data_IF_044028944632
#
_entry.id   IF_044028944632
#
_cell.length_a   1.000
_cell.length_b   1.000
_cell.length_c   1.000
_cell.angle_alpha   90.00
_cell.angle_beta   90.00
_cell.angle_gamma   90.00
#
_symmetry.space_group_name_H-M   'P 1'
#
loop_
_entity.id
_entity.type
_entity.pdbx_description
1 polymer ?
#
# COMPACT_ATOMS: atom_id res chain seq x y z
N UNK A 1 11.86 47.88 14.95
CA UNK A 1 11.02 48.17 15.78
C UNK A 1 9.80 48.29 15.34
N UNK A 2 8.68 48.52 16.27
CA UNK A 2 7.32 47.88 15.65
C UNK A 2 6.52 48.84 15.17
N UNK A 3 5.58 48.36 14.19
CA UNK A 3 4.12 48.53 14.09
C UNK A 3 3.63 47.58 13.52
N UNK A 4 2.39 46.93 13.72
CA UNK A 4 1.26 46.83 14.62
C UNK A 4 0.10 47.51 14.83
N UNK A 5 -1.16 47.61 14.32
CA UNK A 5 -2.09 48.22 14.72
C UNK A 5 -3.08 49.29 13.76
N UNK A 6 -4.15 49.52 13.26
CA UNK A 6 -5.58 48.90 13.79
C UNK A 6 -6.53 49.14 12.86
N UNK A 7 -7.73 48.48 12.86
CA UNK A 7 -9.17 48.53 12.04
C UNK A 7 -9.42 47.84 10.82
N UNK A 8 -9.96 47.09 10.35
CA UNK A 8 -11.18 46.45 11.06
C UNK A 8 -12.55 47.26 11.08
N UNK A 9 -13.74 47.34 10.01
CA UNK A 9 -14.15 47.48 10.06
C UNK A 9 -15.53 47.17 8.62
N UNK A 10 -16.18 45.69 8.63
CA UNK A 10 -17.03 45.11 8.07
C UNK A 10 -17.88 44.13 8.59
N UNK A 11 -19.03 44.01 8.87
CA UNK A 11 -19.52 42.63 8.62
C UNK A 11 -20.20 42.54 10.62
N UNK A 12 -20.51 43.64 11.11
CA UNK A 12 -21.49 43.62 12.14
C UNK A 12 -22.24 44.25 12.33
N UNK A 13 -23.48 44.57 13.02
CA UNK A 13 -24.74 43.47 12.72
C UNK A 13 -25.29 43.45 11.36
N UNK A 14 -27.09 43.20 11.51
CA UNK A 14 -28.46 42.85 11.94
C UNK A 14 -28.77 42.05 11.30
N UNK A 15 -30.08 40.96 11.37
CA UNK A 15 -31.06 41.33 12.59
C UNK A 15 -31.55 39.67 13.11
N UNK A 16 -32.17 39.60 14.31
CA UNK A 16 -32.50 38.52 14.40
C UNK A 16 -34.38 37.99 14.44
N UNK A 17 -33.98 36.89 13.82
CA UNK A 17 -36.20 36.95 14.32
C UNK A 17 -36.22 35.57 14.53
N UNK A 18 -36.58 35.15 15.83
CA UNK A 18 -36.38 34.18 16.77
C UNK A 18 -37.67 33.05 16.21
N UNK A 19 -37.41 31.50 15.61
CA UNK A 19 -38.50 30.80 15.86
C UNK A 19 -37.88 29.39 16.74
N UNK A 20 -37.94 29.12 17.72
CA UNK A 20 -37.49 28.38 18.95
C UNK A 20 -37.66 26.52 18.20
N UNK A 21 -36.42 26.36 17.90
CA UNK A 21 -35.67 25.02 18.03
C UNK A 21 -34.71 25.42 19.04
N UNK A 22 -35.23 24.94 20.38
CA UNK A 22 -34.49 24.80 21.48
C UNK A 22 -33.28 23.45 21.28
N UNK A 23 -32.05 23.95 20.16
CA UNK A 23 -31.42 22.56 20.68
C UNK A 23 -31.23 22.35 22.13
N UNK A 24 -31.72 21.02 22.80
CA UNK A 24 -31.35 21.00 23.87
C UNK A 24 -29.92 20.68 23.96
N UNK A 25 -29.13 21.39 24.67
CA UNK A 25 -27.89 21.20 25.50
C UNK A 25 -28.45 19.86 26.09
N UNK A 26 -27.26 19.25 25.88
CA UNK A 26 -27.65 17.95 26.40
C UNK A 26 -26.90 17.76 28.07
N UNK A 27 -27.75 17.92 29.08
CA UNK A 27 -27.05 17.85 30.21
C UNK A 27 -27.00 16.59 30.25
N UNK A 28 -25.55 15.65 30.06
CA UNK A 28 -25.39 14.87 30.36
C UNK A 28 -24.54 14.64 31.96
N UNK A 29 -24.74 14.31 33.02
CA UNK A 29 -24.11 13.73 34.43
C UNK A 29 -23.53 13.43 34.43
N UNK A 30 -22.04 13.73 35.29
CA UNK A 30 -20.67 12.84 35.33
C UNK A 30 -20.42 11.68 34.58
N UNK A 31 -19.80 11.15 33.52
CA UNK A 31 -19.17 10.21 33.42
C UNK A 31 -17.87 10.27 33.20
N UNK A 32 -16.80 9.93 34.05
CA UNK A 32 -15.71 9.70 33.84
C UNK A 32 -14.71 9.39 32.50
N UNK A 33 -15.48 8.57 31.89
CA UNK A 33 -14.98 7.50 30.61
C UNK A 33 -14.28 8.91 29.90
N UNK A 34 -13.30 8.15 28.73
CA UNK A 34 -12.93 8.46 27.68
C UNK A 34 -13.26 8.11 26.64
N UNK A 35 -14.53 8.58 25.72
CA UNK A 35 -14.83 8.64 24.25
C UNK A 35 -13.64 8.75 22.92
N UNK A 36 -14.28 7.39 21.91
CA UNK A 36 -13.20 7.27 20.79
C UNK A 36 -13.97 7.82 19.57
N UNK A 37 -13.39 7.82 18.74
CA UNK A 37 -14.25 8.35 17.51
C UNK A 37 -13.37 7.65 16.87
N UNK A 38 -14.17 7.31 15.55
CA UNK A 38 -13.22 7.17 14.47
C UNK A 38 -13.84 7.59 13.38
N UNK A 39 -13.09 8.03 12.41
CA UNK A 39 -13.92 9.12 11.03
C UNK A 39 -14.57 9.56 11.35
N UNK A 40 -15.59 10.14 12.69
CA UNK A 40 -16.56 10.78 13.43
C UNK A 40 -17.52 10.32 13.53
N UNK A 41 -17.64 8.73 13.87
CA UNK A 41 -18.35 7.72 14.52
C UNK A 41 -17.81 7.38 15.86
N UNK A 42 -19.01 7.05 17.04
CA UNK A 42 -18.19 6.60 18.30
C UNK A 42 -18.24 5.34 18.58
N UNK A 43 -16.83 4.60 18.88
CA UNK A 43 -16.90 3.65 19.12
C UNK A 43 -17.03 2.77 20.44
N UNK A 44 -17.68 1.65 20.23
CA UNK A 44 -18.83 1.43 21.48
C UNK A 44 -18.20 0.39 22.36
N UNK A 45 -17.64 0.87 23.18
CA UNK A 45 -16.60 -0.37 23.93
C UNK A 45 -17.41 -1.47 25.40
N UNK A 46 -18.45 -0.99 25.34
CA UNK A 46 -19.85 -1.93 26.32
C UNK A 46 -19.35 -1.63 27.84
N UNK A 47 -18.70 -2.46 28.35
CA UNK A 47 -19.03 -2.33 29.91
C UNK A 47 -17.00 -1.80 30.29
N UNK A 48 -15.94 -2.30 28.97
CA UNK A 48 -14.36 -2.43 29.47
C UNK A 48 -14.23 -0.60 28.64
N UNK A 49 -14.88 0.54 29.36
CA UNK A 49 -14.69 1.66 28.82
C UNK A 49 -12.78 2.15 28.95
N UNK A 50 -12.53 3.12 27.73
CA UNK A 50 -11.12 3.81 27.23
C UNK A 50 -10.77 4.63 28.71
N UNK A 51 -9.46 4.52 29.26
CA UNK A 51 -9.40 4.91 30.52
C UNK A 51 -7.75 6.12 30.52
N UNK A 52 -7.42 7.03 30.95
CA UNK A 52 -6.36 7.95 30.75
C UNK A 52 -5.46 7.65 32.05
N UNK A 53 -4.61 7.04 31.71
CA UNK A 53 -3.54 6.57 32.88
C UNK A 53 -2.37 7.72 32.44
N UNK A 54 -1.76 8.16 33.05
CA UNK A 54 -0.87 9.37 33.55
C UNK A 54 -0.42 10.35 32.74
N UNK A 55 -1.46 9.98 31.03
CA UNK A 55 -1.49 11.06 30.29
C UNK A 55 -1.99 10.20 29.36
N UNK A 56 -1.69 8.77 28.99
CA UNK A 56 -1.54 8.42 28.16
C UNK A 56 -3.24 7.84 27.58
N UNK A 57 -3.84 7.87 26.54
CA UNK A 57 -4.93 7.02 26.71
C UNK A 57 -5.36 5.96 26.21
N UNK A 58 -5.64 4.67 27.36
CA UNK A 58 -5.81 3.40 26.76
C UNK A 58 -6.64 2.91 26.29
N UNK A 59 -7.13 1.80 25.33
CA UNK A 59 -8.40 1.01 24.89
C UNK A 59 -8.40 -0.47 24.95
N UNK A 60 -9.32 -1.03 25.33
CA UNK A 60 -9.31 -2.52 24.98
C UNK A 60 -8.70 -2.70 23.48
N UNK A 61 -7.77 -3.33 23.45
CA UNK A 61 -7.18 -3.49 22.49
C UNK A 61 -7.99 -4.32 21.62
N UNK A 62 -8.58 -5.41 21.57
CA UNK A 62 -9.26 -6.42 21.20
C UNK A 62 -10.37 -6.16 20.21
N UNK A 63 -11.08 -4.97 21.07
CA UNK A 63 -12.32 -4.65 20.66
C UNK A 63 -11.99 -3.40 19.62
N UNK A 64 -11.03 -2.71 19.47
CA UNK A 64 -10.54 -1.72 19.02
C UNK A 64 -9.78 -2.40 17.46
N UNK A 65 -9.16 -3.14 17.59
CA UNK A 65 -9.15 -4.16 16.60
C UNK A 65 -9.98 -4.58 15.63
N UNK A 66 -10.87 -5.21 16.29
CA UNK A 66 -12.52 -5.50 15.76
C UNK A 66 -13.02 -4.40 15.06
N UNK A 67 -13.13 -3.53 15.91
CA UNK A 67 -13.63 -2.52 15.32
C UNK A 67 -13.29 -1.83 13.87
N UNK A 68 -11.93 -1.79 14.27
CA UNK A 68 -10.84 -1.49 12.71
C UNK A 68 -11.21 -2.55 11.63
N UNK A 69 -12.02 -3.85 12.14
CA UNK A 69 -12.15 -4.72 11.21
C UNK A 69 -10.64 -5.78 10.96
N UNK A 70 -10.08 -5.71 12.21
CA UNK A 70 -8.99 -7.01 12.46
C UNK A 70 -9.15 -8.45 12.33
N UNK A 71 -9.05 -9.19 11.82
CA UNK A 71 -8.96 -10.55 12.85
C UNK A 71 -7.82 -11.07 13.99
N UNK A 72 -8.31 -10.55 15.09
CA UNK A 72 -7.75 -10.83 16.47
C UNK A 72 -7.48 -12.00 17.12
N UNK A 73 -5.87 -12.32 17.68
CA UNK A 73 -5.54 -13.55 18.14
C UNK A 73 -5.29 -13.43 19.35
N UNK A 74 -5.14 -14.38 20.77
CA UNK A 74 -4.33 -14.06 21.90
C UNK A 74 -3.39 -15.30 22.23
N UNK A 75 -2.40 -15.10 22.25
CA UNK A 75 -1.69 -15.99 22.52
C UNK A 75 -1.37 -15.59 24.33
N UNK A 76 -2.21 -16.88 25.40
CA UNK A 76 -2.14 -17.16 26.42
C UNK A 76 -0.93 -17.40 27.16
N UNK A 77 0.12 -17.98 26.53
CA UNK A 77 1.63 -18.68 27.05
C UNK A 77 2.45 -17.31 27.11
N UNK A 78 2.39 -16.23 25.89
CA UNK A 78 3.37 -15.22 25.62
C UNK A 78 2.75 -14.08 26.06
N UNK A 79 1.44 -14.24 26.66
CA UNK A 79 0.47 -12.86 26.74
C UNK A 79 0.68 -11.99 25.62
N UNK A 80 0.30 -12.36 24.78
CA UNK A 80 0.11 -11.42 23.06
C UNK A 80 -0.51 -11.54 22.66
N UNK A 81 -0.98 -10.08 22.07
CA UNK A 81 -2.21 -10.07 21.25
C UNK A 81 -1.41 -9.99 19.41
N UNK A 82 -2.11 -10.81 18.26
CA UNK A 82 -1.78 -10.62 17.17
C UNK A 82 -2.79 -10.25 16.36
N UNK A 83 -2.97 -8.88 15.62
CA UNK A 83 -4.34 -8.92 14.78
C UNK A 83 -3.49 -8.94 13.20
N UNK A 84 -4.80 -9.47 12.20
CA UNK A 84 -4.20 -9.54 11.15
C UNK A 84 -5.16 -9.10 10.39
N UNK A 85 -5.45 -8.57 9.28
CA UNK A 85 -6.14 -7.86 7.84
C UNK A 85 -5.52 -7.56 6.96
N UNK A 86 -5.72 -8.69 5.73
CA UNK A 86 -5.42 -8.55 4.34
C UNK A 86 -4.17 -8.25 4.57
N UNK A 87 -2.60 -9.19 4.66
CA UNK A 87 -1.52 -8.51 5.51
C UNK A 87 -1.06 -7.83 5.59
N UNK A 88 -1.80 -6.85 6.09
CA UNK A 88 -1.46 -5.89 7.97
C UNK A 88 -1.21 -6.84 8.91
N UNK A 89 -0.53 -6.32 9.59
CA UNK A 89 -0.24 -7.51 11.04
C UNK A 89 0.52 -6.66 11.78
N UNK A 90 -0.29 -6.29 12.79
CA UNK A 90 0.13 -5.99 14.51
C UNK A 90 0.47 -6.74 15.50
N UNK A 91 1.16 -6.47 16.28
CA UNK A 91 1.79 -7.52 17.08
C UNK A 91 2.19 -6.89 18.43
N UNK A 92 1.91 -7.02 19.87
CA UNK A 92 2.25 -6.43 21.19
C UNK A 92 2.09 -7.30 22.40
N UNK A 93 3.07 -7.12 23.31
CA UNK A 93 2.69 -7.92 24.97
C UNK A 93 2.24 -6.77 25.61
N UNK A 94 1.76 -8.19 26.61
CA UNK A 94 1.87 -7.26 27.81
C UNK A 94 3.00 -7.34 28.84
N UNK A 95 2.72 -5.58 29.30
CA UNK A 95 4.55 -5.69 29.52
C UNK A 95 5.27 -5.05 28.99
N UNK A 96 5.35 -5.19 28.10
CA UNK A 96 6.60 -4.82 26.75
C UNK A 96 6.34 -3.33 26.10
N UNK A 97 6.88 -2.46 26.42
CA UNK A 97 7.24 -0.97 25.80
C UNK A 97 7.23 -1.12 24.11
N UNK A 98 7.61 -2.76 23.67
CA UNK A 98 8.15 -2.80 22.06
C UNK A 98 6.62 -3.33 21.38
N UNK A 99 6.29 -2.87 20.19
CA UNK A 99 5.24 -3.80 19.64
C UNK A 99 5.21 -3.62 18.24
N UNK A 100 5.01 -4.55 17.04
CA UNK A 100 5.35 -4.78 16.07
C UNK A 100 4.46 -4.47 14.93
N UNK A 101 4.94 -4.03 13.48
CA UNK A 101 4.24 -3.60 12.80
C UNK A 101 4.68 -4.40 11.31
N UNK A 102 4.30 -5.48 11.31
CA UNK A 102 4.02 -6.30 10.31
C UNK A 102 5.78 -6.18 10.36
N UNK A 103 6.05 -6.94 11.51
CA UNK A 103 7.70 -7.33 12.07
C UNK A 103 8.20 -6.28 12.27
N UNK A 104 7.97 -5.32 11.99
CA UNK A 104 8.99 -4.41 12.04
C UNK A 104 8.93 -3.46 13.63
N UNK A 105 10.14 -3.49 14.43
CA UNK A 105 9.43 -2.66 16.38
C UNK A 105 9.19 -1.12 16.13
N UNK A 106 8.42 -1.46 16.74
CA UNK A 106 7.64 0.34 16.95
C UNK A 106 7.44 0.52 18.81
N UNK A 107 7.82 1.59 19.37
CA UNK A 107 8.30 1.43 20.95
C UNK A 107 6.83 2.55 20.94
N UNK A 108 6.24 1.65 22.05
CA UNK A 108 4.81 2.08 22.67
C UNK A 108 5.02 3.63 23.87
N UNK A 109 3.89 4.87 23.58
CA UNK A 109 3.95 5.63 24.43
C UNK A 109 4.45 4.82 26.10
N UNK A 110 3.72 3.89 26.31
CA UNK A 110 3.26 2.79 27.44
C UNK A 110 3.10 1.39 27.23
N UNK A 111 3.81 0.54 28.10
CA UNK A 111 3.41 -1.01 27.78
C UNK A 111 1.98 -1.06 27.65
N UNK A 112 1.67 -1.84 27.21
CA UNK A 112 0.23 -2.68 27.14
C UNK A 112 -0.09 -3.67 28.56
N UNK A 113 -1.46 -3.42 29.20
CA UNK A 113 -1.72 -4.14 30.29
C UNK A 113 -2.94 -4.66 30.33
N UNK A 114 -3.28 -5.84 31.60
CA UNK A 114 -4.74 -6.11 31.97
C UNK A 114 -5.14 -5.45 33.00
N UNK A 115 -6.10 -5.28 32.78
CA UNK A 115 -7.59 -4.65 33.70
C UNK A 115 -8.70 -5.37 33.88
N UNK A 116 -8.69 -5.62 34.98
CA UNK A 116 -10.24 -6.44 34.86
C UNK A 116 -10.48 -7.41 33.99
N UNK A 117 -9.18 -8.25 33.66
CA UNK A 117 -9.61 -9.45 32.43
C UNK A 117 -9.18 -8.82 31.03
N UNK A 118 -9.44 -7.56 30.72
CA UNK A 118 -9.35 -6.90 29.72
C UNK A 118 -7.87 -6.74 29.03
N UNK A 119 -7.34 -6.88 28.24
CA UNK A 119 -5.70 -6.57 27.50
C UNK A 119 -6.44 -4.44 26.97
N UNK A 120 -5.57 -3.81 27.63
CA UNK A 120 -5.45 -2.21 27.23
C UNK A 120 -4.47 -1.94 26.57
N UNK A 121 -3.77 -1.18 25.54
CA UNK A 121 -3.27 -0.73 24.86
C UNK A 121 -3.41 0.58 24.57
N UNK A 122 -2.02 1.40 24.41
CA UNK A 122 -2.03 2.76 24.20
C UNK A 122 -2.82 3.00 22.85
N UNK A 123 -3.94 3.77 22.65
CA UNK A 123 -4.98 4.55 21.45
C UNK A 123 -3.78 4.68 20.38
N UNK A 124 -2.92 5.19 20.76
CA UNK A 124 -1.68 5.98 19.91
C UNK A 124 -1.14 4.92 18.97
N UNK A 125 -0.53 3.58 19.97
CA UNK A 125 -0.23 2.37 18.75
C UNK A 125 -0.74 2.19 17.67
N UNK A 126 -2.26 1.48 18.01
CA UNK A 126 -2.97 1.32 16.78
C UNK A 126 -2.88 2.02 15.96
N UNK A 127 -3.66 3.73 16.10
CA UNK A 127 -4.03 4.51 15.40
C UNK A 127 -2.64 5.22 14.50
N UNK A 128 -1.63 5.13 14.93
CA UNK A 128 -0.33 5.27 14.31
C UNK A 128 0.57 4.32 13.78
N UNK A 129 0.41 2.87 13.89
CA UNK A 129 0.75 2.21 13.25
C UNK A 129 -0.24 2.20 11.49
N UNK A 130 -1.46 2.30 12.00
CA UNK A 130 -2.48 2.34 10.80
C UNK A 130 -2.40 3.62 10.18
N UNK A 131 -1.84 4.65 10.38
CA UNK A 131 -1.45 5.93 9.37
C UNK A 131 -2.64 6.97 9.88
N UNK A 132 -3.62 6.91 11.29
CA UNK A 132 -4.64 7.63 11.83
C UNK A 132 -4.15 8.39 12.28
N UNK A 133 -4.18 10.09 12.42
CA UNK A 133 -4.17 11.32 12.73
C UNK A 133 -4.91 11.05 14.00
N UNK A 134 -4.26 11.24 15.25
CA UNK A 134 -4.48 10.71 16.70
C UNK A 134 -4.52 12.34 17.64
N UNK A 135 -6.28 12.79 17.29
CA UNK A 135 -6.54 13.80 18.27
C UNK A 135 -6.78 13.91 19.61
N UNK A 136 -6.90 14.45 20.42
CA UNK A 136 -7.34 14.74 21.68
C UNK A 136 -7.74 16.24 21.77
N UNK A 137 -9.19 16.01 22.44
CA UNK A 137 -10.16 17.00 22.98
C UNK A 137 -10.47 16.95 24.78
N UNK A 138 -9.32 17.79 25.52
CA UNK A 138 -9.49 17.76 26.83
C UNK A 138 -10.62 17.65 27.44
N UNK A 139 -11.27 19.45 27.12
CA UNK A 139 -12.82 19.14 27.70
C UNK A 139 -13.97 18.02 27.31
N UNK A 140 -13.50 17.76 26.34
CA UNK A 140 -14.98 16.21 25.69
C UNK A 140 -14.23 15.26 26.26
N UNK A 141 -13.49 14.99 26.80
CA UNK A 141 -12.29 13.61 27.42
C UNK A 141 -12.43 12.90 26.39
N UNK A 142 -12.23 13.34 24.46
CA UNK A 142 -12.62 12.36 23.69
C UNK A 142 -10.90 12.09 22.49
N UNK A 143 -11.00 11.37 22.69
CA UNK A 143 -10.05 10.81 20.95
C UNK A 143 -10.19 10.87 20.01
N UNK A 144 -10.05 11.55 18.94
CA UNK A 144 -10.26 11.13 17.46
C UNK A 144 -9.57 10.74 16.88
N UNK A 145 -9.65 9.81 15.89
CA UNK A 145 -8.68 8.98 15.15
C UNK A 145 -9.33 9.31 13.74
N UNK A 146 -8.69 9.90 12.82
CA UNK A 146 -9.24 10.79 11.69
C UNK A 146 -8.02 9.98 9.82
N UNK A 147 -8.84 9.41 9.07
CA UNK A 147 -7.60 8.93 8.07
C UNK A 147 -9.01 9.17 7.00
N UNK A 148 -8.17 10.30 6.38
CA UNK A 148 -8.52 10.40 4.58
C UNK A 148 -8.39 8.97 3.79
N UNK A 149 -9.59 8.42 3.47
CA UNK A 149 -9.38 7.47 2.44
C UNK A 149 -8.69 7.36 1.22
N UNK A 150 -7.64 6.48 0.77
CA UNK A 150 -7.01 6.42 -0.17
C UNK A 150 -8.27 6.62 -1.83
N UNK A 151 -7.49 7.95 -2.65
CA UNK A 151 -8.36 8.22 -4.03
C UNK A 151 -7.89 6.79 -4.89
N UNK A 152 -6.80 6.70 -5.05
CA UNK A 152 -6.55 5.25 -6.01
C UNK A 152 -6.31 6.00 -7.17
N UNK A 153 -5.51 4.73 -8.30
CA UNK A 153 -6.33 5.20 -10.01
C UNK A 153 -7.35 3.97 -10.14
N UNK A 154 -8.52 4.13 -10.24
CA UNK A 154 -9.43 3.99 -10.66
C UNK A 154 -10.59 4.19 -11.81
N UNK A 155 -10.71 3.51 -12.94
CA UNK A 155 -11.43 4.10 -14.44
C UNK A 155 -12.59 2.65 -13.92
N UNK A 156 -13.92 3.04 -14.60
CA UNK A 156 -14.99 2.22 -15.10
C UNK A 156 -14.99 1.78 -16.16
N UNK A 157 -14.74 0.78 -17.28
CA UNK A 157 -15.09 0.86 -18.41
C UNK A 157 -16.27 0.05 -18.81
N UNK A 158 -17.14 0.34 -19.37
CA UNK A 158 -18.38 -0.35 -20.22
C UNK A 158 -19.10 -0.28 -21.56
N UNK A 159 -19.30 -1.17 -21.34
CA UNK A 159 -20.24 -1.90 -23.21
C UNK A 159 -20.69 -2.58 -23.22
N UNK A 160 -22.09 -2.25 -23.51
CA UNK A 160 -23.28 -2.97 -23.71
C UNK A 160 -24.18 -3.82 -22.19
N UNK A 161 -23.58 -3.04 -21.20
CA UNK A 161 -23.87 -3.56 -20.23
C UNK A 161 -23.11 -3.82 -19.69
N UNK A 162 -22.03 -4.57 -20.30
CA UNK A 162 -20.86 -5.62 -19.42
C UNK A 162 -19.94 -4.05 -18.38
N UNK A 163 -19.59 -4.55 -17.73
CA UNK A 163 -18.68 -3.32 -16.76
C UNK A 163 -17.43 -4.27 -16.51
N UNK A 164 -16.21 -3.39 -16.95
CA UNK A 164 -14.45 -3.60 -16.01
C UNK A 164 -14.59 -2.29 -14.90
N UNK A 165 -13.95 -2.85 -14.32
CA UNK A 165 -13.30 -1.72 -13.05
C UNK A 165 -11.93 -1.89 -13.16
N UNK A 166 -11.20 -1.08 -13.41
CA UNK A 166 -9.38 -1.06 -14.04
C UNK A 166 -9.07 -0.31 -12.48
N UNK A 167 -8.46 -0.80 -11.48
CA UNK A 167 -7.55 -0.20 -11.13
C UNK A 167 -5.86 -0.62 -11.21
N UNK A 168 -5.37 0.59 -10.79
CA UNK A 168 -3.76 1.01 -10.82
C UNK A 168 -3.84 0.56 -9.63
N UNK A 169 -2.43 -0.41 -9.57
CA UNK A 169 -1.63 -1.09 -8.25
C UNK A 169 -0.26 -0.59 -7.71
N UNK A 170 0.26 -0.59 -6.70
CA UNK A 170 1.33 -0.42 -6.18
C UNK A 170 1.73 -1.77 -5.93
N UNK A 171 2.19 -2.72 -5.86
CA UNK A 171 3.15 -3.62 -5.48
C UNK A 171 3.56 -3.84 -4.26
N UNK A 172 4.50 -2.78 -3.95
CA UNK A 172 5.17 -2.33 -1.82
C UNK A 172 4.26 -1.64 -1.75
N UNK A 173 3.96 -1.74 -0.36
CA UNK A 173 2.68 -1.15 0.28
C UNK A 173 2.93 -0.84 2.01
N UNK A 174 2.28 -0.02 2.30
CA UNK A 174 2.51 0.42 3.30
C UNK A 174 1.04 1.05 4.05
N UNK A 175 0.77 0.23 5.52
CA UNK A 175 -0.53 0.63 6.38
C UNK A 175 -1.05 1.96 6.34
N UNK A 176 -0.07 3.14 5.99
CA UNK A 176 -0.48 4.44 4.99
C UNK A 176 -1.31 4.38 4.27
N UNK A 177 -1.56 3.69 3.74
CA UNK A 177 -2.51 3.65 2.63
C UNK A 177 -3.90 3.07 2.75
N UNK A 178 -3.89 2.44 3.75
CA UNK A 178 -5.86 2.11 3.69
C UNK A 178 -5.97 2.54 5.23
N UNK A 179 -7.59 3.32 4.79
CA UNK A 179 -8.48 2.29 4.17
C UNK A 179 -8.52 3.46 3.00
N UNK A 180 -9.24 2.33 1.86
CA UNK A 180 -9.58 2.77 0.54
C UNK A 180 -10.49 3.16 0.31
N UNK A 181 -10.72 3.97 -0.68
CA UNK A 181 -12.49 5.19 -0.23
C UNK A 181 -13.58 3.76 -1.03
N UNK A 182 -14.43 4.42 -0.27
CA UNK A 182 -15.69 3.03 -0.77
C UNK A 182 -16.22 3.31 -2.34
N UNK A 183 -16.06 3.74 -3.21
CA UNK A 183 -16.24 3.70 -4.25
C UNK A 183 -15.23 2.68 -4.72
N UNK A 184 -13.87 2.30 -4.32
CA UNK A 184 -12.90 1.18 -4.97
C UNK A 184 -13.45 -0.02 -4.11
N UNK A 185 -14.03 -0.04 -2.83
CA UNK A 185 -14.44 -1.27 -2.03
C UNK A 185 -15.71 -1.66 -2.96
N UNK A 186 -16.93 -0.79 -3.20
CA UNK A 186 -18.21 -0.93 -3.91
C UNK A 186 -17.53 -1.82 -5.44
N UNK A 187 -16.52 -1.03 -6.44
CA UNK A 187 -15.98 -1.95 -7.48
C UNK A 187 -15.88 -3.06 -7.69
N UNK A 188 -14.81 -3.35 -6.24
CA UNK A 188 -14.71 -4.85 -5.69
C UNK A 188 -15.54 -5.77 -5.88
N UNK A 189 -16.40 -5.70 -4.76
CA UNK A 189 -17.17 -6.11 -4.24
C UNK A 189 -18.61 -6.38 -4.93
N UNK A 190 -18.90 -5.41 -5.68
CA UNK A 190 -19.99 -5.58 -6.83
C UNK A 190 -19.30 -6.33 -8.22
N UNK A 191 -18.20 -6.61 -8.13
CA UNK A 191 -17.13 -7.47 -9.36
C UNK A 191 -17.53 -9.00 -9.08
N UNK A 192 -17.90 -9.93 -10.21
CA UNK A 192 -18.31 -11.04 -10.25
C UNK A 192 -16.96 -11.76 -10.22
N UNK A 193 -16.18 -11.51 -10.86
CA UNK A 193 -14.51 -12.10 -10.63
C UNK A 193 -13.54 -10.46 -10.45
N UNK A 194 -12.02 -11.38 -9.66
CA UNK A 194 -11.19 -10.37 -9.68
C UNK A 194 -9.83 -11.17 -10.75
N UNK A 195 -9.04 -9.57 -11.41
CA UNK A 195 -8.52 -9.82 -12.51
C UNK A 195 -6.79 -9.38 -11.80
N UNK A 196 -6.21 -9.93 -11.73
CA UNK A 196 -4.66 -9.65 -11.61
C UNK A 196 -3.67 -9.79 -12.77
N UNK A 197 -2.69 -9.01 -12.56
CA UNK A 197 -1.69 -9.20 -13.89
C UNK A 197 -0.96 -10.75 -13.47
N UNK A 198 -0.44 -11.08 -12.58
CA UNK A 198 -0.38 -12.69 -12.01
C UNK A 198 -0.72 -12.54 -10.95
N UNK A 199 -1.38 -13.94 -10.54
CA UNK A 199 -1.79 -14.65 -9.63
C UNK A 199 -0.67 -14.73 -8.17
N UNK A 200 -0.18 -13.61 -7.33
CA UNK A 200 1.26 -13.82 -6.59
C UNK A 200 0.80 -14.39 -5.35
N UNK A 201 -0.92 -14.87 -4.90
CA UNK A 201 -0.95 -15.81 -3.96
C UNK A 201 -1.04 -17.32 -4.05
N UNK A 202 -0.80 -17.20 -5.85
CA UNK A 202 -0.67 -18.98 -5.51
C UNK A 202 0.68 -19.37 -5.97
N UNK A 203 0.79 -20.80 -5.13
CA UNK A 203 2.16 -21.22 -4.83
C UNK A 203 2.11 -21.92 -6.37
N UNK A 204 3.21 -21.61 -7.34
CA UNK A 204 3.60 -21.91 -8.21
C UNK A 204 4.08 -23.72 -8.56
N UNK A 205 3.73 -24.57 -9.68
CA UNK A 205 3.87 -25.81 -9.64
C UNK A 205 5.23 -26.17 -10.01
N UNK A 206 5.38 -27.42 -9.73
CA UNK A 206 7.18 -27.26 -9.79
C UNK A 206 7.86 -27.33 -11.24
N UNK A 207 6.99 -27.22 -12.26
CA UNK A 207 7.30 -26.91 -13.65
C UNK A 207 7.78 -25.48 -13.48
N UNK A 208 6.87 -24.59 -13.30
CA UNK A 208 6.82 -22.85 -13.33
C UNK A 208 8.08 -22.50 -12.43
N UNK A 209 7.92 -23.13 -11.11
CA UNK A 209 8.80 -22.77 -9.98
C UNK A 209 10.52 -23.43 -10.75
N UNK A 210 10.51 -24.33 -11.28
CA UNK A 210 11.88 -24.87 -12.03
C UNK A 210 12.52 -23.77 -13.30
N UNK A 211 11.01 -23.31 -14.05
CA UNK A 211 11.20 -22.12 -14.85
C UNK A 211 11.53 -21.14 -14.46
N UNK A 212 11.05 -20.71 -13.31
CA UNK A 212 11.61 -18.97 -12.90
C UNK A 212 13.07 -19.61 -12.01
N UNK A 213 13.40 -20.48 -11.21
CA UNK A 213 14.95 -20.57 -10.86
C UNK A 213 15.81 -20.15 -12.03
N UNK A 214 15.50 -21.21 -13.04
CA UNK A 214 16.34 -21.36 -14.25
C UNK A 214 16.47 -19.91 -15.17
N UNK A 215 15.68 -19.08 -15.15
CA UNK A 215 15.55 -17.98 -15.81
C UNK A 215 16.72 -16.79 -14.31
N UNK A 216 16.34 -16.95 -13.47
CA UNK A 216 17.22 -15.80 -12.37
C UNK A 216 18.23 -16.39 -12.56
N UNK A 217 19.29 -17.64 -12.89
CA UNK A 217 20.21 -17.84 -12.48
C UNK A 217 21.40 -18.49 -13.85
N UNK A 218 22.49 -18.26 -13.74
CA UNK A 218 23.66 -18.67 -14.66
C UNK A 218 23.85 -20.17 -14.81
N UNK A 219 23.88 -20.97 -16.15
CA UNK A 219 23.69 -22.39 -16.16
C UNK A 219 24.81 -22.75 -16.68
N UNK A 220 25.89 -21.59 -17.73
CA UNK A 220 27.04 -22.02 -18.83
C UNK A 220 28.08 -22.22 -17.88
N UNK A 221 27.94 -21.75 -16.49
CA UNK A 221 29.23 -21.97 -15.70
C UNK A 221 30.02 -20.29 -16.02
N UNK A 222 29.61 -19.15 -16.29
CA UNK A 222 29.57 -17.85 -15.39
C UNK A 222 29.10 -17.77 -14.59
N UNK A 223 29.24 -16.34 -14.38
CA UNK A 223 29.02 -15.84 -13.12
C UNK A 223 28.78 -14.34 -12.84
N UNK A 224 28.39 -13.71 -11.83
CA UNK A 224 27.58 -11.82 -11.76
C UNK A 224 28.92 -11.47 -12.50
N UNK A 225 30.13 -11.23 -12.12
CA UNK A 225 31.37 -10.84 -11.96
C UNK A 225 31.42 -10.87 -14.08
N UNK A 226 31.29 -11.86 -14.32
CA UNK A 226 31.54 -12.12 -16.11
C UNK A 226 30.42 -11.13 -17.15
N UNK A 227 29.46 -11.12 -16.42
CA UNK A 227 28.29 -9.94 -16.87
C UNK A 227 27.89 -8.55 -16.28
N UNK A 228 28.66 -8.08 -15.13
CA UNK A 228 28.69 -6.47 -14.92
C UNK A 228 30.10 -6.34 -14.93
N UNK A 229 30.65 -5.05 -14.69
CA UNK A 229 31.60 -4.22 -14.36
C UNK A 229 32.77 -4.83 -12.75
N UNK A 230 33.95 -4.97 -12.77
CA UNK A 230 34.44 -5.00 -11.80
C UNK A 230 34.22 -4.00 -10.47
N UNK A 231 33.56 -2.18 -11.04
CA UNK A 231 33.34 -1.59 -9.98
C UNK A 231 31.74 -2.24 -9.78
N UNK A 232 30.67 -2.31 -10.17
CA UNK A 232 29.16 -2.71 -9.92
C UNK A 232 29.69 -4.12 -9.03
N UNK A 233 30.79 -5.18 -9.23
CA UNK A 233 30.34 -6.16 -8.58
C UNK A 233 31.20 -6.43 -7.30
N UNK A 234 32.10 -5.51 -7.37
CA UNK A 234 32.90 -4.48 -6.18
C UNK A 234 31.85 -4.15 -5.23
N UNK A 235 30.94 -3.39 -5.83
CA UNK A 235 29.43 -2.92 -4.73
C UNK A 235 28.40 -3.73 -4.23
N UNK A 236 28.50 -4.50 -5.32
CA UNK A 236 27.58 -5.67 -4.70
C UNK A 236 27.54 -6.57 -3.51
N UNK A 237 28.99 -6.63 -3.93
CA UNK A 237 30.15 -7.79 -2.41
C UNK A 237 30.46 -6.82 -1.84
N UNK A 238 30.36 -5.17 -1.77
CA UNK A 238 29.85 -4.16 -0.25
C UNK A 238 28.60 -4.60 0.45
N UNK A 239 27.49 -4.73 -0.38
CA UNK A 239 26.14 -4.63 0.12
C UNK A 239 25.83 -6.13 0.76
N UNK A 240 26.20 -7.00 0.14
CA UNK A 240 26.29 -8.60 0.70
C UNK A 240 27.13 -8.19 2.13
N UNK A 241 28.47 -7.56 2.24
CA UNK A 241 29.05 -7.85 3.14
C UNK A 241 28.41 -6.79 4.47
N UNK A 242 27.33 -5.69 4.43
CA UNK A 242 27.05 -4.98 4.85
C UNK A 242 25.64 -5.84 5.67
N UNK A 243 25.14 -6.31 4.83
CA UNK A 243 23.98 -7.53 5.40
C UNK A 243 24.33 -8.62 5.46
N UNK A 244 26.01 -8.87 6.36
CA UNK A 244 26.38 -9.94 7.24
C UNK A 244 26.68 -11.27 5.91
N UNK A 245 25.95 -10.99 4.95
CA UNK A 245 26.29 -12.30 4.21
C UNK A 245 27.29 -12.63 3.19
N UNK A 246 27.64 -13.58 2.66
CA UNK A 246 28.99 -14.45 1.92
C UNK A 246 28.80 -12.84 0.56
N UNK A 247 29.96 -12.67 0.44
CA UNK A 247 30.48 -11.98 -0.88
C UNK A 247 29.86 -12.48 -1.87
N UNK A 248 30.27 -13.79 -2.26
CA UNK A 248 29.74 -14.56 -3.31
C UNK A 248 28.16 -15.16 -3.48
N UNK A 249 27.30 -14.61 -2.60
CA UNK A 249 25.72 -14.74 -2.51
C UNK A 249 25.45 -14.90 -3.50
N UNK A 250 25.46 -13.82 -4.57
CA UNK A 250 25.07 -13.61 -5.80
C UNK A 250 26.00 -13.80 -7.01
N UNK A 251 27.20 -14.67 -6.74
CA UNK A 251 27.63 -15.18 -7.95
C UNK A 251 26.95 -15.92 -9.28
N UNK A 252 25.88 -17.20 -8.94
CA UNK A 252 24.76 -17.82 -9.57
C UNK A 252 23.95 -16.91 -10.50
N UNK A 253 23.17 -15.51 -10.03
CA UNK A 253 22.67 -15.02 -10.21
C UNK A 253 22.32 -13.77 -11.33
N UNK A 254 21.41 -13.64 -12.48
CA UNK A 254 21.79 -12.72 -13.07
C UNK A 254 21.51 -11.21 -12.81
N UNK A 255 21.99 -10.51 -12.82
CA UNK A 255 21.87 -8.47 -12.38
C UNK A 255 20.65 -8.35 -12.64
N UNK A 256 19.91 -8.60 -13.21
CA UNK A 256 18.43 -8.35 -12.98
C UNK A 256 17.61 -8.97 -11.84
N UNK A 257 18.00 -9.78 -11.64
CA UNK A 257 17.36 -11.06 -10.18
C UNK A 257 17.80 -10.25 -8.50
N UNK A 258 19.63 -9.79 -8.94
CA UNK A 258 19.86 -9.08 -7.79
C UNK A 258 19.48 -7.43 -7.90
N UNK A 259 18.86 -6.66 -8.88
CA UNK A 259 18.00 -6.00 -8.32
C UNK A 259 16.90 -5.79 -7.69
N UNK A 260 16.28 -6.83 -8.12
CA UNK A 260 14.67 -6.92 -7.33
C UNK A 260 14.82 -6.90 -6.13
N UNK A 261 15.71 -8.19 -5.65
CA UNK A 261 16.19 -8.73 -4.38
C UNK A 261 16.29 -7.21 -3.45
N UNK A 262 17.31 -6.26 -4.18
CA UNK A 262 17.52 -4.89 -3.59
C UNK A 262 16.66 -3.48 -3.79
N UNK A 263 16.18 -3.55 -4.53
CA UNK A 263 14.58 -3.29 -4.38
C UNK A 263 13.58 -3.40 -3.51
N UNK A 264 13.49 -4.81 -2.93
CA UNK A 264 12.71 -5.85 -2.06
C UNK A 264 13.69 -5.01 -0.45
N UNK A 265 14.31 -5.45 -0.37
CA UNK A 265 15.33 -4.76 0.43
C UNK A 265 15.12 -3.42 0.76
N UNK A 266 15.14 -2.10 -0.03
CA UNK A 266 15.35 -1.19 0.12
C UNK A 266 13.49 -1.09 0.98
N UNK A 267 12.80 -1.28 0.30
CA UNK A 267 11.16 -1.27 0.76
C UNK A 267 11.10 -1.49 1.75
N UNK A 268 11.52 -2.93 2.58
CA UNK A 268 11.20 -3.40 3.72
C UNK A 268 12.05 -2.36 4.35
N UNK A 269 13.36 -1.74 4.48
CA UNK A 269 13.80 -1.08 5.54
C UNK A 269 13.36 0.41 5.15
N UNK A 270 12.20 0.80 4.51
CA UNK A 270 11.50 2.06 4.56
C UNK A 270 10.24 1.67 4.86
N UNK A 271 9.90 0.91 4.97
CA UNK A 271 8.48 0.14 5.98
C UNK A 271 7.72 -0.46 4.89
N UNK A 272 7.91 -0.62 3.46
CA UNK A 272 7.17 -1.01 2.17
C UNK A 272 7.44 -2.16 2.19
N UNK A 273 6.20 -3.39 2.09
CA UNK A 273 5.86 -4.84 1.54
C UNK A 273 5.30 -5.33 1.05
N UNK A 274 5.64 -6.15 -0.07
CA UNK A 274 4.58 -6.98 -1.00
C UNK A 274 3.08 -7.83 -0.38
N UNK A 275 3.56 -7.94 1.41
CA UNK A 275 1.96 -8.25 1.68
C UNK A 275 0.99 -7.26 1.76
N UNK A 276 1.65 -5.72 2.00
CA UNK A 276 0.58 -4.74 1.73
C UNK A 276 0.37 -4.32 0.98
N UNK A 277 0.80 -4.38 -0.20
CA UNK A 277 0.83 -3.76 -1.25
C UNK A 277 -1.08 -3.66 -2.24
N UNK A 278 -1.47 -3.04 -3.38
CA UNK A 278 -2.88 -3.30 -3.39
C UNK A 278 -3.44 -4.94 -4.05
N UNK A 279 -2.13 -5.39 -4.58
CA UNK A 279 -2.44 -6.47 -5.81
C UNK A 279 -2.80 -7.56 -4.37
N UNK A 280 -1.49 -7.50 -3.63
CA UNK A 280 -1.93 -8.45 -2.24
C UNK A 280 -3.43 -8.52 -1.82
N UNK A 281 -3.39 -7.66 -1.50
CA UNK A 281 -4.74 -6.59 -0.53
C UNK A 281 -6.04 -7.48 -1.18
N UNK A 282 -6.39 -7.09 -2.94
CA UNK A 282 -7.73 -7.88 -3.31
C UNK A 282 -7.25 -9.14 -3.59
N UNK A 283 -5.89 -9.51 -3.71
CA UNK A 283 -5.86 -11.63 -3.56
C UNK A 283 -6.04 -12.01 -2.44
N UNK A 284 -6.09 -11.54 -1.33
CA UNK A 284 -6.45 -11.89 -0.42
C UNK A 284 -7.53 -12.00 0.21
N UNK A 285 -8.48 -10.97 -0.06
CA UNK A 285 -10.03 -10.55 -0.42
C UNK A 285 -10.77 -11.37 -1.14
N UNK A 286 -10.13 -11.40 -2.65
CA UNK A 286 -11.11 -12.58 -3.36
C UNK A 286 -10.57 -13.71 -2.80
N UNK A 287 -9.88 -14.58 -2.38
CA UNK A 287 -9.75 -16.16 -1.30
C UNK A 287 -10.37 -16.11 -0.18
N UNK A 288 -10.44 -15.10 0.55
CA UNK A 288 -11.52 -14.67 1.50
C UNK A 288 -13.22 -14.84 1.34
N UNK A 289 -13.50 -13.92 0.40
CA UNK A 289 -14.60 -14.23 -0.52
C UNK A 289 -14.88 -15.40 -1.33
N UNK A 290 -14.32 -16.50 -1.60
CA UNK A 290 -14.15 -17.32 -2.61
C UNK A 290 -14.25 -16.22 -3.83
N UNK A 291 -14.21 -15.18 -4.38
CA UNK A 291 -14.20 -14.70 -5.69
C UNK A 291 -13.07 -15.62 -6.29
N UNK A 292 -13.76 -15.76 -7.58
CA UNK A 292 -12.58 -16.57 -9.03
C UNK A 292 -11.55 -15.44 -8.81
N UNK A 293 -10.16 -15.99 -9.36
CA UNK A 293 -9.19 -15.04 -9.89
C UNK A 293 -8.22 -15.48 -10.87
N UNK A 294 -8.25 -14.15 -11.87
CA UNK A 294 -8.22 -14.76 -13.39
C UNK A 294 -6.41 -13.54 -13.08
N UNK A 295 -5.56 -14.10 -14.82
CA UNK A 295 -4.71 -13.29 -14.52
C UNK A 295 -4.45 -12.89 -16.08
N UNK A 296 -3.90 -11.62 -15.66
CA UNK A 296 -3.57 -10.66 -17.38
C UNK A 296 -2.46 -12.06 -18.14
N UNK A 297 -1.48 -11.88 -17.57
CA UNK A 297 -0.35 -12.57 -17.79
C UNK A 297 0.67 -14.16 -17.33
N UNK A 298 1.13 -14.13 -16.93
CA UNK A 298 1.90 -15.21 -16.16
C UNK A 298 3.23 -14.88 -15.57
N UNK A 299 3.59 -15.90 -14.45
CA UNK A 299 4.75 -15.28 -13.87
C UNK A 299 5.84 -15.64 -14.83
N UNK A 300 5.92 -16.62 -16.06
CA UNK A 300 6.94 -17.17 -16.94
C UNK A 300 6.99 -15.56 -17.84
N UNK A 301 6.50 -15.41 -18.32
CA UNK A 301 6.14 -14.35 -19.13
C UNK A 301 6.78 -12.85 -18.58
N UNK A 302 6.29 -12.63 -17.29
CA UNK A 302 6.34 -11.14 -16.53
C UNK A 302 7.82 -11.29 -16.26
N UNK A 303 8.68 -12.09 -15.75
CA UNK A 303 9.73 -12.05 -15.53
C UNK A 303 11.19 -12.38 -16.66
N UNK A 304 10.43 -12.65 -17.77
CA UNK A 304 10.88 -12.55 -18.86
C UNK A 304 11.26 -11.56 -19.47
N UNK A 305 10.48 -10.26 -19.00
CA UNK A 305 10.90 -8.91 -19.26
C UNK A 305 12.03 -8.55 -18.59
N UNK A 306 12.51 -8.58 -17.59
CA UNK A 306 13.26 -8.43 -16.78
C UNK A 306 14.73 -8.84 -17.22
N UNK A 307 14.34 -10.61 -17.57
CA UNK A 307 15.58 -10.83 -18.24
C UNK A 307 16.08 -10.75 -19.70
N UNK A 308 15.16 -10.31 -20.44
CA UNK A 308 15.51 -9.65 -22.13
C UNK A 308 16.27 -8.09 -22.01
N UNK A 309 16.04 -7.92 -20.91
CA UNK A 309 17.32 -6.15 -20.73
C UNK A 309 18.68 -6.49 -21.57
N UNK A 310 18.82 -5.50 -21.92
CA UNK A 310 20.03 -5.42 -22.23
C UNK A 310 21.54 -5.36 -21.24
N UNK A 311 22.41 -5.98 -21.24
CA UNK A 311 23.35 -5.89 -19.87
C UNK A 311 23.53 -4.69 -19.32
N UNK A 312 23.67 -3.53 -20.24
CA UNK A 312 24.21 -2.14 -19.69
C UNK A 312 22.83 -1.63 -18.91
N UNK A 313 21.21 -1.92 -19.65
CA UNK A 313 20.41 -1.62 -18.59
C UNK A 313 20.20 -2.61 -17.16
N UNK A 314 20.60 -3.88 -17.49
CA UNK A 314 20.77 -4.57 -16.13
C UNK A 314 21.55 -4.07 -15.21
N UNK A 315 22.31 -3.95 -15.53
CA UNK A 315 24.02 -3.32 -14.77
C UNK A 315 23.42 -1.99 -14.07
N UNK A 316 22.90 -0.85 -15.35
CA UNK A 316 22.37 0.24 -15.15
C UNK A 316 21.17 0.13 -14.01
N UNK A 317 20.06 -0.66 -13.84
CA UNK A 317 19.39 -0.80 -12.60
C UNK A 317 20.17 -0.95 -11.24
N UNK A 318 21.58 -2.22 -11.21
CA UNK A 318 21.61 -2.53 -10.21
C UNK A 318 22.59 -1.32 -9.52
N UNK A 319 23.29 -0.89 -10.65
CA UNK A 319 23.56 0.31 -9.83
C UNK A 319 22.82 1.70 -9.54
N UNK A 320 21.95 1.61 -9.91
CA UNK A 320 20.97 2.93 -9.48
C UNK A 320 19.92 2.19 -8.18
N UNK A 321 20.09 1.12 -8.08
CA UNK A 321 19.32 0.11 -6.36
C UNK A 321 20.47 0.61 -5.62
N UNK A 322 21.90 0.17 -5.96
CA UNK A 322 22.91 0.14 -5.14
C UNK A 322 23.26 2.15 -4.64
N UNK A 323 23.17 2.94 -5.63
CA UNK A 323 23.13 4.37 -5.50
C UNK A 323 22.17 4.73 -4.39
N UNK A 324 20.87 4.48 -4.21
CA UNK A 324 20.24 4.98 -3.57
C UNK A 324 20.25 3.89 -2.58
N UNK A 325 20.53 2.70 -2.22
CA UNK A 325 20.11 2.07 -0.76
C UNK A 325 21.55 2.90 0.40
N UNK A 326 22.68 2.98 -0.76
CA UNK A 326 23.90 3.24 0.28
C UNK A 326 23.95 5.00 0.48
N UNK A 327 23.26 5.62 -0.11
CA UNK A 327 23.24 7.02 -0.52
C UNK A 327 24.77 8.09 -0.65
N UNK A 328 25.17 6.56 -1.66
CA UNK A 328 26.44 7.47 -2.26
C UNK A 328 25.80 8.35 -3.22
N UNK A 329 24.66 9.11 -3.53
CA UNK A 329 23.92 10.02 -3.88
C UNK A 329 23.19 10.92 -3.26
N UNK A 330 24.07 10.95 -1.89
CA UNK A 330 23.17 12.39 -1.38
C UNK A 330 23.91 13.46 -2.15
N UNK A 331 23.57 13.46 -3.44
CA UNK A 331 23.84 14.14 -4.54
C UNK A 331 22.38 14.80 -4.43
N UNK A 332 22.39 16.59 -4.63
CA UNK A 332 20.94 17.25 -4.44
C UNK A 332 20.28 17.13 -5.46
N UNK A 333 20.61 16.21 -6.66
CA UNK A 333 20.27 16.31 -7.97
C UNK A 333 19.67 14.82 -8.62
N UNK A 334 19.65 13.81 -7.41
CA UNK A 334 18.58 12.64 -7.72
C UNK A 334 17.06 13.14 -8.03
N UNK A 335 16.70 12.41 -9.37
CA UNK A 335 15.63 12.93 -9.52
C UNK A 335 14.59 11.84 -9.21
N UNK A 336 14.85 10.46 -9.05
CA UNK A 336 13.83 9.38 -8.45
C UNK A 336 13.26 9.09 -7.84
N UNK A 337 12.30 9.34 -7.50
CA UNK A 337 10.91 9.33 -6.59
C UNK A 337 10.97 7.80 -5.71
N UNK A 338 11.33 8.56 -4.11
CA UNK A 338 11.47 7.16 -2.92
C UNK A 338 9.89 6.66 -3.01
N UNK A 339 9.38 5.69 -2.26
CA UNK A 339 8.35 5.14 -2.36
C UNK A 339 7.53 6.14 -1.56
N UNK A 340 7.45 6.43 -0.94
CA UNK A 340 6.61 7.89 0.36
C UNK A 340 6.44 8.47 -0.89
N UNK A 341 7.29 9.54 -2.08
CA UNK A 341 6.37 9.83 -3.00
C UNK A 341 5.23 8.87 -4.04
N UNK A 342 5.77 7.85 -4.43
CA UNK A 342 5.22 6.95 -5.11
C UNK A 342 3.84 6.54 -4.64
N UNK A 343 3.43 6.07 -3.36
CA UNK A 343 2.79 5.91 -2.30
C UNK A 343 1.89 7.10 -2.18
N UNK A 344 2.41 8.21 -2.07
CA UNK A 344 1.95 9.88 -2.14
C UNK A 344 1.11 10.23 -2.91
N UNK A 345 1.47 9.87 -4.43
CA UNK A 345 0.66 10.06 -5.45
C UNK A 345 -0.80 8.98 -5.85
N UNK A 346 -0.44 7.86 -5.50
CA UNK A 346 -1.59 6.89 -5.30
C UNK A 346 -2.35 7.41 -4.38
N UNK A 347 -2.25 7.52 -2.66
CA UNK A 347 -3.26 7.97 -1.84
C UNK A 347 -3.71 9.31 -2.31
N UNK A 348 -3.44 10.07 -3.09
CA UNK A 348 -3.87 11.45 -3.88
C UNK A 348 -4.61 11.18 -4.82
N UNK A 349 -4.43 9.71 -5.42
CA UNK A 349 -5.01 10.22 -7.09
C UNK A 349 -4.20 10.71 -7.71
N UNK A 350 -3.51 11.11 -7.99
CA UNK A 350 -2.84 12.19 -9.26
C UNK A 350 -2.89 11.79 -9.89
N UNK A 351 -3.65 11.96 -11.37
CA UNK A 351 -3.53 11.75 -12.65
C UNK A 351 -2.29 12.66 -13.18
N UNK A 352 -1.93 13.40 -12.74
CA UNK A 352 -0.81 14.31 -13.34
C UNK A 352 0.42 14.14 -13.09
N UNK A 353 0.77 13.87 -11.87
CA UNK A 353 2.17 13.55 -11.25
C UNK A 353 2.19 12.09 -12.06
N UNK A 354 0.84 11.20 -12.52
CA UNK A 354 1.48 10.01 -12.89
C UNK A 354 1.78 10.23 -14.21
N UNK A 355 1.27 10.98 -15.03
CA UNK A 355 1.50 11.32 -16.19
C UNK A 355 2.64 11.94 -16.34
N UNK A 356 3.58 12.74 -15.42
CA UNK A 356 4.73 12.92 -15.74
C UNK A 356 5.76 11.49 -15.28
N UNK A 357 5.55 10.84 -14.29
CA UNK A 357 5.83 9.59 -14.01
C UNK A 357 6.63 8.58 -15.28
N UNK A 358 5.19 8.56 -15.58
CA UNK A 358 4.94 7.83 -16.71
C UNK A 358 5.36 8.30 -18.39
N UNK A 359 5.91 9.65 -18.14
CA UNK A 359 6.92 10.12 -19.43
C UNK A 359 8.17 10.92 -19.09
N UNK A 360 8.91 10.15 -17.67
CA UNK A 360 9.98 9.93 -17.21
C UNK A 360 10.53 8.43 -17.42
N UNK A 361 9.79 7.42 -17.03
CA UNK A 361 9.85 5.91 -17.72
C UNK A 361 10.34 6.42 -19.42
N UNK A 362 9.13 6.56 -19.87
CA UNK A 362 9.05 7.04 -21.07
C UNK A 362 10.87 7.58 -21.80
N UNK A 363 11.55 8.14 -21.37
CA UNK A 363 12.92 8.44 -21.49
C UNK A 363 14.08 7.53 -21.88
N UNK A 364 13.60 6.18 -21.07
CA UNK A 364 14.42 4.87 -21.53
C UNK A 364 13.65 4.17 -22.15
N UNK A 365 13.65 4.08 -23.61
CA UNK A 365 12.76 3.32 -24.62
C UNK A 365 12.55 1.85 -24.33
N UNK A 366 13.71 0.98 -23.71
CA UNK A 366 14.24 0.15 -23.60
C UNK A 366 13.28 -0.24 -22.27
N UNK A 367 13.46 0.24 -20.96
CA UNK A 367 12.73 -0.01 -20.30
C UNK A 367 11.33 -0.01 -20.53
N UNK A 368 10.28 1.25 -20.88
CA UNK A 368 9.44 1.52 -21.29
C UNK A 368 8.66 0.48 -22.20
N UNK A 369 9.40 0.24 -23.23
CA UNK A 369 8.74 -0.85 -24.38
C UNK A 369 8.52 -1.74 -23.90
N UNK A 370 9.44 -2.34 -22.75
CA UNK A 370 9.73 -3.59 -22.29
C UNK A 370 8.32 -4.13 -20.89
N UNK A 371 8.30 -2.84 -20.09
CA UNK A 371 7.68 -3.08 -18.81
C UNK A 371 6.18 -2.49 -19.45
N UNK A 372 5.87 -1.48 -20.06
CA UNK A 372 4.58 -1.51 -20.31
C UNK A 372 3.49 -1.88 -21.80
N UNK A 373 4.49 -0.87 -22.81
CA UNK A 373 3.85 -0.99 -24.06
C UNK A 373 4.05 -1.89 -24.97
N UNK A 374 4.80 -2.96 -24.83
CA UNK A 374 4.35 -4.33 -25.34
C UNK A 374 3.80 -5.18 -24.83
N UNK A 375 3.34 -5.02 -23.14
CA UNK A 375 2.46 -6.03 -22.76
C UNK A 375 1.15 -5.58 -22.59
N UNK A 376 1.04 -4.12 -22.86
CA UNK A 376 -0.66 -3.74 -23.40
C UNK A 376 -1.41 -4.64 -24.17
N UNK A 377 -0.92 -4.61 -25.49
CA UNK A 377 -1.39 -5.99 -26.24
C UNK A 377 -2.24 -7.17 -26.23
N UNK A 378 -1.55 -7.78 -24.85
CA UNK A 378 -2.28 -8.87 -24.01
C UNK A 378 -2.60 -8.85 -22.98
N UNK A 379 -2.51 -7.63 -22.19
CA UNK A 379 -3.63 -7.13 -20.98
C UNK A 379 -5.08 -6.68 -21.61
N UNK A 380 -4.68 -5.67 -22.82
CA UNK A 380 -5.75 -5.31 -23.85
C UNK A 380 -6.65 -6.74 -24.54
N UNK A 381 -6.19 -7.57 -25.29
CA UNK A 381 -6.74 -8.60 -25.57
C UNK A 381 -7.66 -9.45 -24.27
N UNK A 382 -7.35 -9.17 -23.51
CA UNK A 382 -8.24 -10.06 -22.03
C UNK A 382 -9.21 -9.53 -21.97
N UNK A 383 -9.23 -7.74 -21.96
CA UNK A 383 -10.04 -6.73 -21.22
C UNK A 383 -10.75 -6.43 -21.88
N UNK A 384 -10.96 -6.67 -23.36
CA UNK A 384 -11.93 -6.66 -24.43
C UNK A 384 -12.73 -8.19 -24.16
N UNK A 385 -11.58 -9.30 -24.31
CA UNK A 385 -12.51 -9.97 -23.59
C UNK A 385 -13.51 -10.16 -22.70
N UNK A 386 -13.02 -9.58 -21.53
CA UNK A 386 -14.35 -9.09 -20.50
C UNK A 386 -15.44 -8.34 -20.80
N UNK A 387 -14.86 -7.62 -21.87
CA UNK A 387 -16.32 -6.46 -22.24
C UNK A 387 -16.65 -6.95 -23.32
N UNK A 388 -16.62 -7.89 -24.13
CA UNK A 388 -17.43 -9.09 -24.64
C UNK A 388 -18.60 -9.91 -24.31
N UNK A 389 -18.04 -10.49 -22.49
CA UNK A 389 -18.14 -11.72 -22.56
C UNK A 389 -19.90 -11.54 -22.36
N UNK A 390 -20.46 -13.02 -22.54
CA UNK A 390 -22.18 -13.22 -23.12
C UNK A 390 -22.81 -13.31 -22.07
N UNK A 391 -22.38 -13.17 -20.68
CA UNK A 391 -22.92 -13.79 -19.44
C UNK A 391 -23.23 -12.53 -18.90
N UNK A 392 -22.86 -11.59 -19.57
CA UNK A 392 -22.69 -9.68 -18.18
C UNK A 392 -21.77 -9.83 -17.14
N UNK A 393 -20.99 -10.84 -16.74
CA UNK A 393 -20.09 -10.81 -15.72
C UNK A 393 -19.29 -9.61 -15.35
N UNK A 394 -19.49 -9.07 -14.52
CA UNK A 394 -18.15 -8.37 -14.00
C UNK A 394 -16.99 -8.56 -13.62
N UNK A 395 -16.00 -7.89 -14.05
CA UNK A 395 -14.58 -8.08 -12.97
C UNK A 395 -13.85 -6.37 -12.68
N UNK A 396 -13.19 -7.09 -11.91
CA UNK A 396 -12.45 -5.64 -10.87
C UNK A 396 -10.64 -6.64 -11.36
N UNK A 397 -10.21 -5.53 -12.48
CA UNK A 397 -8.87 -5.81 -13.06
C UNK A 397 -8.08 -4.79 -12.18
N UNK A 398 -6.90 -5.57 -11.60
CA UNK A 398 -5.99 -4.89 -10.62
C UNK A 398 -4.76 -5.19 -11.35
N UNK A 399 -3.71 -3.77 -11.87
CA UNK A 399 -2.58 -3.97 -12.60
C UNK A 399 -1.88 -2.71 -11.94
N UNK A 400 -0.24 -2.88 -12.76
CA UNK A 400 0.40 -1.68 -12.01
C UNK A 400 0.25 -0.27 -12.62
N UNK A 401 0.04 0.67 -11.98
CA UNK A 401 -0.51 1.82 -11.91
C UNK A 401 0.10 2.51 -13.05
N UNK A 402 1.41 2.30 -13.30
CA UNK A 402 2.21 2.74 -14.68
C UNK A 402 1.63 2.51 -15.59
N UNK A 403 0.79 1.04 -16.12
CA UNK A 403 0.24 0.67 -17.12
C UNK A 403 -1.02 1.71 -17.48
N UNK A 404 -2.02 2.44 -17.09
CA UNK A 404 -3.04 3.08 -16.83
C UNK A 404 -3.47 4.54 -17.36
N UNK A 405 -1.95 5.45 -17.58
CA UNK A 405 -2.12 6.73 -18.22
C UNK A 405 -1.14 6.64 -19.33
N UNK A 406 -0.75 7.92 -20.18
CA UNK A 406 -0.24 8.17 -20.99
C UNK A 406 -0.62 8.00 -22.44
N UNK A 407 -0.07 8.19 -23.19
CA UNK A 407 -0.46 8.49 -24.79
C UNK A 407 -0.56 6.39 -25.27
N UNK A 408 0.15 5.44 -25.03
CA UNK A 408 -0.05 4.27 -24.59
C UNK A 408 -0.74 3.00 -23.77
N UNK A 409 -1.22 4.00 -22.71
CA UNK A 409 -1.42 3.49 -21.61
C UNK A 409 -2.78 3.13 -21.79
N UNK A 410 -3.57 2.23 -21.16
CA UNK A 410 -4.60 1.02 -21.27
C UNK A 410 -5.86 1.86 -21.18
N UNK A 411 -5.78 2.98 -20.38
CA UNK A 411 -7.13 3.88 -19.95
C UNK A 411 -7.47 4.89 -21.71
N UNK A 412 -6.22 4.97 -21.85
CA UNK A 412 -6.15 5.62 -23.61
C UNK A 412 -6.58 4.87 -24.33
N UNK A 413 -6.06 3.60 -24.34
CA UNK A 413 -6.18 2.76 -25.94
C UNK A 413 -7.49 2.28 -25.68
N UNK A 414 -8.66 2.25 -24.82
CA UNK A 414 -9.58 1.94 -24.18
C UNK A 414 -10.30 2.62 -24.77
N UNK A 415 -10.24 4.25 -24.76
CA UNK A 415 -11.02 5.27 -25.37
C UNK A 415 -11.16 5.06 -26.44
N UNK A 416 -9.58 5.26 -27.30
CA UNK A 416 -9.26 5.10 -28.61
C UNK A 416 -10.20 3.49 -29.34
N UNK A 417 -10.31 2.51 -28.93
CA UNK A 417 -10.99 1.56 -28.92
C UNK A 417 -12.75 1.74 -29.07
N UNK A 418 -13.20 2.92 -28.36
CA UNK A 418 -14.68 3.38 -28.50
C UNK A 418 -15.22 2.74 -27.37
N UNK A 419 -14.68 2.36 -26.20
CA UNK A 419 -15.41 2.06 -24.63
C UNK A 419 -15.43 3.21 -24.38
N UNK A 420 -16.67 3.38 -23.76
CA UNK A 420 -16.99 3.76 -22.14
C UNK A 420 -16.13 3.97 -21.00
N UNK A 421 -15.07 4.77 -21.12
CA UNK A 421 -14.11 5.27 -19.92
C UNK A 421 -14.31 6.11 -19.05
N UNK A 422 -14.81 5.95 -17.76
CA UNK A 422 -15.15 6.88 -16.34
C UNK A 422 -13.79 6.89 -15.48
N UNK A 423 -13.44 8.18 -15.08
CA UNK A 423 -12.66 8.15 -14.02
C UNK A 423 -13.46 7.87 -12.84
N UNK A 424 -13.59 6.98 -12.13
CA UNK A 424 -13.91 6.95 -10.45
C UNK A 424 -13.28 7.92 -9.89
#
# INVERSE_FOLDING_TARGET
>A
MKKWTSLLAALMLIFALATGVQAKEAENAANNAVTVWLNGEQVEFGEHQPVLVKGTTFVPAITTLETLGYDVTWDEENSAVAAEKYGLVLGFQVGNSTGYVNGIEVELTAAPNVQDGTVYVPVRFISEALGYEVGWNGPARSVTLVKEASKGYIWKVEKDGAVVHLLGSIHLGDAKMYPLRDEIEEAFESSDHLVVEINIAQVPDKQTAAEIAALQTYADGTTLKDHVSADTYARVQAFLQELGLPTDAYDTYKPWAVYLDMVNYAATTEGYQGGVGIDMYYLSRALAANKPILELESYSSQLKVFDSYSKELQELQVNEALDGIFGVAETADSTEPTLDVLAGLWIQGDDAGLEELVAEVQQNTELYEKLLKNRHAGMMEKIEGYLNNENKDSYFVVAGYLHMLGKDGLVTLLKEKGYTVTRI
#
